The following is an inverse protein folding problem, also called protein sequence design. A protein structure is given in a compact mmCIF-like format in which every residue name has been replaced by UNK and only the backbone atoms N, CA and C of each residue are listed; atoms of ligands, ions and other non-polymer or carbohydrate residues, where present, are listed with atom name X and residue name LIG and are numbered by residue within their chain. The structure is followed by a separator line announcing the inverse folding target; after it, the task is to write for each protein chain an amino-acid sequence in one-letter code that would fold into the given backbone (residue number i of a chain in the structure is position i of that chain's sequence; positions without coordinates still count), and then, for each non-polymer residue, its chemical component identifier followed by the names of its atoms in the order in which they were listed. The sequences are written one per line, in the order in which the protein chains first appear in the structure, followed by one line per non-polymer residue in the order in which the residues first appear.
data_IF_611886841415
#
_entry.id   IF_611886841415
#
_cell.length_a   1.000
_cell.length_b   1.000
_cell.length_c   1.000
_cell.angle_alpha   90.00
_cell.angle_beta   90.00
_cell.angle_gamma   90.00
#
_symmetry.space_group_name_H-M   'P 1'
#
loop_
_entity.id
_entity.type
_entity.pdbx_description
1 polymer ?
#
# COMPACT_ATOMS: atom_id res chain seq x y z
N UNK A 1 -15.67 92.07 38.29
CA UNK A 1 -14.87 91.53 39.40
C UNK A 1 -14.50 90.62 39.62
N UNK A 2 -13.23 91.20 40.26
CA UNK A 2 -11.93 90.90 40.15
C UNK A 2 -11.95 90.54 42.17
N UNK A 3 -12.26 89.57 42.40
CA UNK A 3 -11.82 88.85 43.43
C UNK A 3 -10.16 88.44 43.85
N UNK A 4 -9.40 89.36 44.14
CA UNK A 4 -7.91 89.21 44.90
C UNK A 4 -8.18 88.95 46.21
N UNK A 5 -7.79 87.70 45.97
CA UNK A 5 -7.32 87.00 47.19
C UNK A 5 -6.13 86.95 48.12
N UNK A 6 -6.60 87.71 48.99
CA UNK A 6 -5.65 88.19 49.97
C UNK A 6 -4.31 86.38 50.42
N UNK A 7 -3.31 86.24 50.29
CA UNK A 7 -2.21 85.42 50.34
C UNK A 7 -1.77 85.92 51.59
N UNK A 8 -1.96 84.57 52.92
CA UNK A 8 -1.57 84.77 54.19
C UNK A 8 -0.21 84.19 54.15
N UNK A 9 0.68 85.14 54.22
CA UNK A 9 2.27 84.87 54.27
C UNK A 9 2.56 84.14 55.58
N UNK A 10 2.22 82.74 55.58
CA UNK A 10 2.68 81.56 56.49
C UNK A 10 4.25 81.03 56.25
N UNK A 11 5.11 81.56 56.83
CA UNK A 11 6.51 81.52 56.44
C UNK A 11 7.20 79.55 56.14
N UNK A 12 7.42 79.68 55.19
CA UNK A 12 8.31 77.95 55.49
C UNK A 12 7.75 77.04 54.03
N UNK A 13 7.13 76.71 53.36
CA UNK A 13 6.34 76.13 52.57
C UNK A 13 5.85 76.24 51.37
N UNK A 14 6.67 75.54 50.91
CA UNK A 14 6.49 76.12 49.04
C UNK A 14 5.55 75.49 48.70
N UNK A 15 4.38 76.25 48.39
CA UNK A 15 2.94 75.44 47.74
C UNK A 15 3.60 75.38 46.32
N UNK A 16 4.14 74.39 45.95
CA UNK A 16 4.44 74.05 44.79
C UNK A 16 2.54 73.51 44.17
N UNK A 17 2.03 74.32 43.02
CA UNK A 17 0.64 73.70 42.28
C UNK A 17 1.62 72.63 41.57
N UNK A 18 0.64 71.66 41.45
CA UNK A 18 0.83 70.04 40.73
C UNK A 18 0.57 70.64 39.44
N UNK A 19 1.42 69.99 38.32
CA UNK A 19 1.14 70.02 36.97
C UNK A 19 -0.75 69.50 37.07
N UNK A 20 -1.27 70.35 35.99
CA UNK A 20 -2.70 69.51 35.54
C UNK A 20 -2.30 68.22 35.07
N UNK A 21 -3.20 67.14 35.58
CA UNK A 21 -3.07 65.82 34.84
C UNK A 21 -3.20 65.84 33.50
N UNK A 22 -2.73 64.82 32.59
CA UNK A 22 -2.49 64.61 31.13
C UNK A 22 -3.88 63.71 30.99
N UNK A 23 -4.93 63.96 31.25
CA UNK A 23 -6.14 63.37 30.79
C UNK A 23 -6.46 63.56 29.30
N UNK A 24 -6.52 62.72 28.43
CA UNK A 24 -6.90 61.88 27.51
C UNK A 24 -8.87 62.84 27.31
N UNK A 25 -9.00 64.03 27.77
CA UNK A 25 -10.70 64.51 27.39
C UNK A 25 -10.95 64.96 25.92
N UNK A 26 -9.78 64.75 25.18
CA UNK A 26 -9.85 65.21 23.84
C UNK A 26 -10.89 64.65 22.77
N UNK A 27 -11.80 65.23 22.63
CA UNK A 27 -12.59 64.45 21.59
C UNK A 27 -12.27 63.27 20.13
N UNK A 28 -12.94 62.23 19.68
CA UNK A 28 -12.52 61.98 18.99
C UNK A 28 -11.77 62.09 17.48
N UNK A 29 -10.44 61.28 17.69
CA UNK A 29 -9.33 61.47 16.40
C UNK A 29 -9.54 61.29 15.34
N UNK A 30 -9.83 61.78 14.35
CA UNK A 30 -9.60 61.90 12.87
C UNK A 30 -8.58 62.33 12.18
N UNK A 31 -7.81 61.47 11.79
CA UNK A 31 -6.86 61.66 10.85
C UNK A 31 -7.18 63.14 9.22
N UNK A 32 -6.91 63.80 8.69
CA UNK A 32 -6.67 64.51 7.65
C UNK A 32 -6.36 63.78 6.72
N UNK A 33 -7.51 63.54 5.16
CA UNK A 33 -6.69 62.51 4.56
C UNK A 33 -5.99 63.08 3.40
N UNK A 34 -5.65 64.09 3.62
CA UNK A 34 -4.75 65.25 2.60
C UNK A 34 -3.45 65.07 3.35
N UNK A 35 -2.85 65.16 4.60
CA UNK A 35 -1.37 65.22 5.07
C UNK A 35 -1.24 63.80 4.97
N UNK A 36 0.34 63.93 4.20
CA UNK A 36 0.67 62.75 4.20
C UNK A 36 1.88 62.26 5.34
N UNK A 37 1.61 63.20 6.73
CA UNK A 37 2.27 62.32 7.97
C UNK A 37 1.18 61.49 7.95
N UNK A 38 0.62 61.41 8.35
CA UNK A 38 -1.07 60.27 8.55
C UNK A 38 -0.58 58.95 7.48
N UNK A 39 -0.38 57.80 8.73
CA UNK A 39 -0.15 56.65 8.15
C UNK A 39 -1.39 55.93 7.79
N UNK A 40 -1.02 55.22 6.54
CA UNK A 40 -2.01 54.66 5.62
C UNK A 40 -2.91 53.94 6.48
N UNK A 41 -2.83 53.29 7.32
CA UNK A 41 -3.94 52.71 8.28
C UNK A 41 -4.85 53.24 8.82
N UNK A 42 -4.68 54.28 9.22
CA UNK A 42 -5.91 54.59 9.52
C UNK A 42 -6.52 55.75 8.58
N UNK A 43 -6.30 55.61 7.52
CA UNK A 43 -6.89 55.89 6.06
C UNK A 43 -7.92 54.82 5.70
N UNK A 44 -8.11 54.05 6.62
CA UNK A 44 -8.98 52.55 6.06
C UNK A 44 -9.92 52.69 6.45
N UNK A 45 -11.12 51.76 6.16
CA UNK A 45 -12.26 51.63 6.64
C UNK A 45 -12.35 50.59 7.63
N UNK A 46 -11.16 50.14 7.66
CA UNK A 46 -10.96 49.35 9.33
C UNK A 46 -10.74 49.84 10.80
N UNK A 47 -9.65 51.21 10.54
CA UNK A 47 -9.82 51.90 11.50
C UNK A 47 -11.37 52.68 11.46
N UNK A 48 -11.94 53.53 10.20
CA UNK A 48 -13.79 54.00 10.87
C UNK A 48 -14.02 52.86 11.52
N UNK A 49 -14.40 51.29 11.20
CA UNK A 49 -15.13 50.56 12.16
C UNK A 49 -14.38 50.47 13.64
N UNK A 50 -13.37 50.47 13.54
CA UNK A 50 -12.36 50.65 15.02
C UNK A 50 -13.08 51.68 15.85
N UNK A 51 -12.94 53.04 15.11
CA UNK A 51 -13.80 54.32 15.82
C UNK A 51 -14.86 53.88 16.20
N UNK A 52 -16.02 53.60 14.96
CA UNK A 52 -17.71 53.27 16.04
C UNK A 52 -17.03 51.94 16.36
N UNK A 53 -16.65 51.23 16.63
CA UNK A 53 -16.64 49.86 18.06
C UNK A 53 -16.28 50.54 19.36
N UNK A 54 -15.48 51.83 19.38
CA UNK A 54 -15.33 52.27 20.82
C UNK A 54 -16.21 53.68 20.95
N UNK A 55 -16.43 54.00 20.08
CA UNK A 55 -17.20 55.32 20.72
C UNK A 55 -18.51 55.27 20.10
N UNK A 56 -18.94 54.01 19.15
CA UNK A 56 -20.49 53.90 18.61
C UNK A 56 -20.48 55.65 17.86
N UNK A 57 -22.10 55.68 17.55
CA UNK A 57 -22.37 56.76 16.72
C UNK A 57 -22.15 58.32 16.93
N UNK A 58 -20.99 58.15 17.94
CA UNK A 58 -20.52 59.44 19.01
C UNK A 58 -19.38 59.77 17.51
N UNK A 59 -18.74 58.96 16.98
CA UNK A 59 -17.80 58.74 15.91
C UNK A 59 -18.21 59.45 14.33
N UNK A 60 -19.26 59.26 13.90
CA UNK A 60 -19.80 60.08 13.27
C UNK A 60 -19.34 59.27 11.71
N UNK A 61 -18.94 57.84 11.64
CA UNK A 61 -19.19 57.09 11.20
C UNK A 61 -20.16 56.51 10.64
N UNK A 62 -20.68 56.03 9.64
CA UNK A 62 -22.03 55.77 9.24
C UNK A 62 -22.07 54.30 9.06
N UNK A 63 -23.20 54.08 9.85
CA UNK A 63 -23.08 52.50 9.75
C UNK A 63 -22.89 51.46 8.78
N UNK A 64 -23.88 51.87 7.54
CA UNK A 64 -23.84 51.32 6.09
C UNK A 64 -22.56 51.34 5.87
N UNK A 65 -21.62 51.61 5.81
CA UNK A 65 -20.15 51.69 5.50
C UNK A 65 -19.46 50.52 5.94
N UNK A 66 -19.85 49.99 7.23
CA UNK A 66 -18.96 48.89 7.96
C UNK A 66 -19.24 47.38 7.77
N UNK A 67 -20.84 47.33 6.87
CA UNK A 67 -20.66 46.54 5.76
C UNK A 67 -19.79 45.96 4.56
N UNK A 68 -19.40 44.90 4.39
CA UNK A 68 -19.03 44.73 3.00
C UNK A 68 -19.46 45.11 1.87
N UNK A 69 -19.00 45.97 0.55
CA UNK A 69 -19.22 46.35 -0.43
C UNK A 69 -19.85 44.64 -1.12
N UNK A 70 -20.69 45.30 -2.24
CA UNK A 70 -21.10 43.61 -2.88
C UNK A 70 -20.19 43.04 -3.67
N UNK A 71 -18.75 43.51 -4.18
CA UNK A 71 -17.74 43.16 -4.75
C UNK A 71 -17.12 42.32 -3.57
N UNK A 72 -16.90 43.21 -2.08
CA UNK A 72 -16.28 41.96 -1.59
C UNK A 72 -16.76 40.99 -1.01
N UNK A 73 -18.35 41.29 -0.55
CA UNK A 73 -18.95 39.87 -0.61
C UNK A 73 -19.27 38.93 -1.60
N UNK A 74 -19.04 38.89 -2.62
CA UNK A 74 -18.51 37.83 -4.02
C UNK A 74 -17.30 37.62 -3.82
N UNK A 75 -16.30 37.95 -3.58
CA UNK A 75 -15.21 37.53 -3.08
C UNK A 75 -15.27 36.45 -1.98
N UNK A 76 -15.40 36.67 -1.13
CA UNK A 76 -15.54 36.32 0.66
C UNK A 76 -16.77 34.89 0.18
N UNK A 77 -17.73 34.87 -0.52
CA UNK A 77 -18.95 34.29 -1.48
C UNK A 77 -17.95 32.83 -2.22
N UNK A 78 -16.90 33.69 -2.99
CA UNK A 78 -16.48 32.99 -3.65
C UNK A 78 -15.31 31.75 -3.05
N UNK A 79 -14.68 32.49 -2.18
CA UNK A 79 -13.86 32.17 -1.26
C UNK A 79 -14.42 30.63 -0.37
N UNK A 80 -15.30 31.08 0.28
CA UNK A 80 -16.08 30.08 1.20
C UNK A 80 -16.74 28.69 0.33
N UNK A 81 -16.84 29.27 -0.66
CA UNK A 81 -17.34 27.91 -1.59
C UNK A 81 -16.18 27.19 -2.30
N UNK A 82 -15.07 27.61 -2.60
CA UNK A 82 -13.90 27.07 -2.90
C UNK A 82 -13.23 26.47 -1.88
N UNK A 83 -13.28 26.19 -0.43
CA UNK A 83 -12.50 26.31 0.61
C UNK A 83 -13.11 25.36 1.58
N UNK A 84 -14.52 25.88 1.88
CA UNK A 84 -15.61 25.32 2.68
C UNK A 84 -16.46 24.42 2.31
N UNK A 85 -17.07 23.39 1.38
CA UNK A 85 -18.02 22.72 1.07
C UNK A 85 -19.20 22.48 1.85
N UNK A 86 -19.81 22.13 1.08
CA UNK A 86 -21.51 22.02 2.08
C UNK A 86 -21.45 20.69 2.79
N UNK A 87 -21.85 20.90 4.05
CA UNK A 87 -22.61 19.27 4.64
C UNK A 87 -22.67 18.29 4.10
N UNK A 88 -23.28 18.31 3.05
CA UNK A 88 -23.96 16.99 2.12
C UNK A 88 -22.76 16.69 1.51
N UNK A 89 -21.64 17.45 0.78
CA UNK A 89 -20.32 17.14 -0.15
C UNK A 89 -19.97 16.21 0.70
N UNK A 90 -19.55 17.01 2.26
CA UNK A 90 -18.81 16.00 2.88
C UNK A 90 -19.03 14.73 3.16
N UNK A 91 -20.52 14.88 3.40
CA UNK A 91 -21.33 13.38 4.03
C UNK A 91 -21.10 12.49 2.58
N UNK A 92 -21.26 12.91 1.35
CA UNK A 92 -21.04 12.16 0.19
C UNK A 92 -19.88 11.68 -0.23
N UNK A 93 -18.90 12.49 0.50
CA UNK A 93 -17.46 12.61 0.11
C UNK A 93 -17.32 11.33 1.00
N UNK A 94 -17.28 11.11 2.40
CA UNK A 94 -17.12 10.15 3.10
C UNK A 94 -17.66 8.86 2.85
N UNK A 95 -19.04 8.79 2.70
CA UNK A 95 -19.43 7.34 2.09
C UNK A 95 -18.95 6.97 0.72
N UNK A 96 -18.28 7.77 0.20
CA UNK A 96 -17.67 7.35 -1.14
C UNK A 96 -16.50 6.68 -0.50
N UNK A 97 -16.14 7.68 0.09
CA UNK A 97 -14.61 6.88 0.65
C UNK A 97 -14.86 5.17 1.36
N UNK A 98 -15.58 5.59 2.37
CA UNK A 98 -15.74 4.12 3.05
C UNK A 98 -16.50 3.38 1.72
N UNK A 99 -17.26 3.35 1.18
CA UNK A 99 -17.48 2.10 -0.05
C UNK A 99 -16.47 1.61 -0.29
N UNK A 100 -15.92 2.48 -0.86
CA UNK A 100 -14.50 1.91 -1.22
C UNK A 100 -13.39 1.32 -0.31
N UNK A 101 -13.21 1.57 0.32
CA UNK A 101 -12.58 0.74 1.86
C UNK A 101 -13.37 -0.35 1.88
N UNK A 102 -14.40 -0.49 1.85
CA UNK A 102 -15.10 -1.92 2.60
C UNK A 102 -14.82 -2.67 0.97
N UNK A 103 -14.75 -1.86 -0.38
CA UNK A 103 -14.56 -3.05 -0.84
C UNK A 103 -13.06 -3.79 -1.14
N UNK A 104 -12.09 -2.95 -1.12
CA UNK A 104 -11.15 -3.23 -1.03
C UNK A 104 -10.45 -4.34 0.20
N UNK A 105 -11.50 -4.12 1.39
CA UNK A 105 -11.53 -4.87 2.41
C UNK A 105 -11.58 -6.42 2.22
N UNK A 106 -13.03 -6.31 1.76
CA UNK A 106 -13.53 -7.35 0.75
C UNK A 106 -13.01 -8.50 -0.24
N UNK A 107 -12.11 -7.58 -0.58
CA UNK A 107 -11.36 -8.02 -1.79
C UNK A 107 -9.90 -8.90 -1.35
N UNK A 108 -9.40 -7.86 -0.21
CA UNK A 108 -8.56 -8.57 0.36
C UNK A 108 -9.43 -10.04 1.21
N UNK A 109 -9.83 -9.54 1.90
CA UNK A 109 -10.52 -11.03 2.57
C UNK A 109 -10.96 -12.39 1.35
N UNK A 110 -11.52 -12.17 0.64
CA UNK A 110 -11.66 -13.27 -0.59
C UNK A 110 -10.13 -13.80 -1.01
N UNK A 111 -9.75 -13.16 -0.97
CA UNK A 111 -7.89 -13.32 -1.88
C UNK A 111 -7.26 -14.38 -0.41
N UNK A 112 -7.54 -14.16 0.71
CA UNK A 112 -6.61 -14.54 2.04
C UNK A 112 -7.94 -15.85 2.33
N UNK A 113 -9.03 -15.87 1.93
CA UNK A 113 -9.79 -16.89 1.88
C UNK A 113 -9.58 -18.19 1.05
N UNK A 114 -9.27 -17.35 -0.18
CA UNK A 114 -9.21 -18.53 -1.15
C UNK A 114 -7.94 -19.04 -0.65
N UNK A 115 -6.76 -18.43 -0.39
CA UNK A 115 -5.62 -18.91 -0.17
C UNK A 115 -5.65 -19.81 0.81
N UNK A 116 -5.93 -19.41 2.07
CA UNK A 116 -6.08 -20.64 2.99
C UNK A 116 -7.18 -21.91 2.89
N UNK A 117 -8.13 -21.65 1.84
CA UNK A 117 -8.53 -23.08 1.45
C UNK A 117 -7.81 -24.25 0.46
N UNK A 118 -6.94 -23.38 -0.17
CA UNK A 118 -5.87 -24.20 -1.47
C UNK A 118 -4.25 -24.54 -0.02
N UNK A 119 -4.09 -23.82 1.03
CA UNK A 119 -3.23 -24.49 2.54
C UNK A 119 -3.26 -25.40 2.91
N UNK A 120 -4.24 -26.33 2.71
CA UNK A 120 -3.93 -27.99 3.32
C UNK A 120 -3.82 -28.72 2.22
N UNK A 121 -4.01 -28.88 0.98
CA UNK A 121 -3.42 -29.66 0.14
C UNK A 121 -1.75 -29.01 -0.09
N UNK A 122 -1.51 -27.93 -0.36
CA UNK A 122 -0.60 -27.50 0.01
C UNK A 122 0.77 -27.49 0.86
N UNK A 123 0.35 -28.27 2.01
CA UNK A 123 1.03 -28.91 3.29
C UNK A 123 1.14 -30.20 3.05
N UNK A 124 0.22 -30.68 3.05
CA UNK A 124 -0.02 -32.26 2.29
C UNK A 124 1.21 -32.86 0.99
N UNK A 125 1.44 -32.07 0.39
CA UNK A 125 1.86 -32.05 -0.69
C UNK A 125 3.55 -32.00 -0.50
N UNK A 126 4.14 -30.52 0.37
CA UNK A 126 5.02 -30.02 1.55
C UNK A 126 5.21 -31.49 2.11
N UNK A 127 4.85 -32.08 2.79
CA UNK A 127 5.14 -33.16 3.81
C UNK A 127 5.29 -34.41 2.93
N UNK A 128 4.90 -34.09 1.67
CA UNK A 128 4.94 -35.59 0.94
C UNK A 128 6.15 -35.37 0.21
N UNK A 129 6.53 -34.62 0.17
CA UNK A 129 7.81 -34.24 -1.36
C UNK A 129 9.30 -34.47 0.22
N UNK A 130 8.93 -33.83 1.37
CA UNK A 130 9.80 -33.95 2.18
C UNK A 130 9.65 -35.81 2.46
N UNK A 131 8.77 -36.18 2.62
CA UNK A 131 9.34 -37.61 3.03
C UNK A 131 9.90 -38.32 1.84
N UNK A 132 9.46 -37.97 0.78
CA UNK A 132 9.99 -38.62 -0.71
C UNK A 132 11.52 -38.20 -0.70
N UNK A 133 11.58 -36.94 -0.40
CA UNK A 133 13.63 -36.56 -0.09
C UNK A 133 14.11 -37.26 0.84
N UNK A 134 13.52 -37.51 2.20
CA UNK A 134 13.99 -38.53 2.94
C UNK A 134 14.42 -40.08 2.37
N UNK A 135 13.10 -40.72 1.84
CA UNK A 135 13.29 -42.07 1.55
C UNK A 135 14.76 -41.78 0.68
N UNK A 136 14.75 -41.17 -0.72
CA UNK A 136 15.71 -40.74 -1.32
C UNK A 136 16.92 -40.89 -1.07
N UNK A 137 17.31 -39.71 0.12
CA UNK A 137 18.63 -39.92 0.62
C UNK A 137 18.98 -41.19 1.14
N UNK A 138 17.57 -41.86 2.38
CA UNK A 138 18.21 -43.39 2.61
C UNK A 138 18.52 -44.13 1.73
N UNK A 139 17.85 -44.51 0.50
CA UNK A 139 18.12 -45.45 -0.61
C UNK A 139 19.47 -45.13 -1.22
N UNK A 140 19.66 -43.84 -1.45
CA UNK A 140 21.04 -43.52 -1.54
C UNK A 140 21.92 -43.93 -0.50
N UNK A 141 21.86 -43.56 0.74
CA UNK A 141 23.01 -43.86 1.52
C UNK A 141 23.31 -45.72 1.86
N UNK A 142 22.03 -46.08 1.53
CA UNK A 142 22.23 -47.31 1.70
C UNK A 142 22.63 -48.06 0.24
N UNK A 143 22.34 -47.76 -1.23
CA UNK A 143 23.10 -47.79 -2.11
C UNK A 143 24.40 -47.78 -2.38
N UNK A 144 25.34 -46.32 -1.61
CA UNK A 144 26.76 -45.99 -1.08
C UNK A 144 26.95 -47.42 0.06
N UNK A 145 26.44 -47.86 0.65
CA UNK A 145 26.86 -48.24 1.65
C UNK A 145 27.01 -50.00 1.59
N UNK A 146 26.17 -50.65 0.18
CA UNK A 146 26.11 -51.70 -0.65
C UNK A 146 27.18 -51.60 -1.17
N UNK A 147 28.02 -50.66 -1.98
CA UNK A 147 28.85 -50.23 -3.19
C UNK A 147 29.84 -50.17 -2.67
N UNK A 148 30.32 -49.87 -1.36
CA UNK A 148 31.19 -49.87 -0.65
C UNK A 148 31.51 -51.07 0.34
N UNK A 149 30.82 -51.78 0.31
CA UNK A 149 30.78 -53.29 0.78
C UNK A 149 31.56 -54.22 -0.05
N UNK A 150 30.95 -54.68 -1.44
CA UNK A 150 31.25 -54.61 -2.56
C UNK A 150 32.76 -54.61 -2.77
N UNK A 151 33.00 -53.62 -2.81
CA UNK A 151 34.19 -52.90 -3.22
C UNK A 151 35.25 -53.55 -2.07
N UNK A 152 34.75 -53.29 -1.05
CA UNK A 152 35.95 -54.53 0.60
C UNK A 152 35.48 -55.88 0.01
N UNK A 153 34.82 -56.59 -0.63
CA UNK A 153 35.06 -57.86 -0.47
C UNK A 153 36.00 -58.24 -1.84
N UNK A 154 36.18 -57.23 -2.74
CA UNK A 154 36.76 -57.01 -4.25
C UNK A 154 38.54 -56.77 -3.64
N UNK A 155 38.23 -55.35 -3.08
CA UNK A 155 39.88 -55.07 -3.12
C UNK A 155 40.15 -55.13 -1.63
N UNK A 156 39.98 -55.24 -0.30
CA UNK A 156 40.01 -55.19 0.96
C UNK A 156 39.37 -54.24 1.87
N UNK A 157 39.71 -54.31 3.21
CA UNK A 157 39.00 -53.70 3.97
C UNK A 157 39.66 -52.01 4.07
N UNK A 158 40.79 -51.91 3.62
CA UNK A 158 41.23 -50.52 3.37
C UNK A 158 40.92 -49.64 2.02
N UNK A 159 39.67 -49.77 2.01
CA UNK A 159 39.02 -48.99 0.59
C UNK A 159 37.98 -47.66 1.29
N UNK A 160 38.16 -46.42 1.11
CA UNK A 160 37.57 -45.15 0.97
C UNK A 160 36.89 -44.78 -0.13
N UNK A 161 35.60 -43.79 0.15
CA UNK A 161 35.06 -43.77 -1.59
C UNK A 161 35.60 -42.48 -2.56
N UNK A 162 36.74 -42.30 -2.06
CA UNK A 162 38.01 -41.08 -2.57
C UNK A 162 38.71 -42.13 -3.23
N UNK A 163 38.78 -43.12 -3.03
CA UNK A 163 39.78 -44.04 -4.15
C UNK A 163 40.09 -44.01 -5.36
N UNK A 164 40.69 -44.04 -6.27
CA UNK A 164 40.64 -43.77 -7.69
C UNK A 164 40.30 -45.14 -7.75
N UNK A 165 40.66 -46.16 -7.51
CA UNK A 165 40.08 -47.87 -7.84
C UNK A 165 38.87 -47.91 -7.34
N UNK A 166 38.43 -47.29 -6.58
CA UNK A 166 36.85 -47.45 -5.81
C UNK A 166 35.97 -46.63 -7.34
N UNK A 167 36.44 -45.90 -7.64
CA UNK A 167 36.11 -45.00 -8.64
C UNK A 167 35.91 -45.61 -10.07
N UNK A 168 36.89 -46.14 -10.36
CA UNK A 168 37.26 -47.14 -11.44
C UNK A 168 36.25 -48.21 -11.65
N UNK A 169 35.75 -49.37 -10.69
CA UNK A 169 35.09 -49.86 -10.29
C UNK A 169 33.51 -49.90 -10.50
N UNK A 170 33.33 -48.52 -9.98
CA UNK A 170 31.92 -48.03 -10.20
C UNK A 170 31.49 -47.43 -11.27
N UNK A 171 32.37 -46.67 -12.34
CA UNK A 171 32.77 -46.21 -13.79
C UNK A 171 32.37 -47.80 -14.57
N UNK A 172 33.10 -48.70 -14.41
CA UNK A 172 33.33 -49.88 -15.29
C UNK A 172 31.15 -50.59 -15.03
N UNK A 173 31.09 -50.62 -13.63
CA UNK A 173 29.36 -50.78 -13.54
C UNK A 173 28.77 -49.79 -14.00
N UNK A 174 28.35 -48.83 -13.96
CA UNK A 174 27.46 -47.85 -14.87
C UNK A 174 27.56 -48.01 -16.36
N UNK A 175 28.99 -48.19 -16.91
CA UNK A 175 29.24 -48.82 -18.05
C UNK A 175 28.17 -49.74 -18.59
N UNK A 176 28.45 -50.88 -17.94
CA UNK A 176 28.24 -52.39 -17.68
C UNK A 176 25.90 -52.22 -17.60
N UNK A 177 25.81 -51.52 -16.50
CA UNK A 177 24.41 -51.04 -16.56
C UNK A 177 23.91 -50.08 -17.98
N UNK A 178 24.63 -49.43 -18.17
CA UNK A 178 23.98 -48.13 -19.55
C UNK A 178 24.38 -49.41 -20.57
N UNK A 179 24.67 -50.52 -20.74
CA UNK A 179 24.50 -51.07 -22.19
C UNK A 179 23.57 -51.87 -21.83
N UNK A 180 23.76 -52.77 -20.64
CA UNK A 180 22.38 -53.75 -20.59
C UNK A 180 20.88 -52.93 -20.52
N UNK A 181 20.91 -51.80 -20.30
CA UNK A 181 19.65 -50.41 -20.10
C UNK A 181 19.64 -50.33 -22.21
N UNK A 182 20.59 -49.81 -22.42
CA UNK A 182 20.19 -49.93 -24.00
C UNK A 182 20.00 -51.24 -24.70
N UNK A 183 20.38 -52.16 -24.56
CA UNK A 183 19.53 -53.31 -24.98
C UNK A 183 18.30 -53.89 -24.62
N UNK A 184 17.93 -53.95 -23.30
CA UNK A 184 16.73 -53.85 -22.72
C UNK A 184 15.57 -52.60 -23.79
N UNK A 185 16.20 -51.71 -24.20
CA UNK A 185 15.06 -50.54 -24.75
C UNK A 185 15.38 -50.88 -26.17
N UNK A 186 16.90 -51.72 -26.57
CA UNK A 186 16.22 -52.42 -28.21
C UNK A 186 14.98 -53.12 -28.10
N UNK A 187 15.19 -54.39 -27.07
CA UNK A 187 14.52 -55.72 -27.05
C UNK A 187 12.82 -54.45 -26.96
N UNK A 188 12.80 -53.92 -25.96
CA UNK A 188 11.02 -52.95 -26.20
C UNK A 188 10.46 -52.46 -27.15
N UNK A 189 11.77 -51.55 -27.99
CA UNK A 189 11.61 -51.12 -29.11
C UNK A 189 11.06 -52.43 -30.11
N UNK A 190 11.79 -53.07 -30.16
CA UNK A 190 11.48 -54.46 -31.32
C UNK A 190 10.27 -55.08 -30.65
N UNK A 191 9.98 -55.10 -29.68
CA UNK A 191 8.75 -55.83 -29.32
C UNK A 191 7.21 -54.98 -29.19
N UNK A 192 7.78 -53.58 -28.82
CA UNK A 192 6.85 -52.72 -29.69
C UNK A 192 6.45 -52.70 -30.82
N UNK A 193 7.65 -52.50 -31.49
CA UNK A 193 7.39 -52.55 -33.36
C UNK A 193 6.60 -53.82 -34.12
N UNK A 194 7.37 -54.95 -33.08
CA UNK A 194 6.50 -56.13 -33.75
C UNK A 194 4.88 -56.08 -33.05
N UNK A 195 4.79 -55.90 -31.94
CA UNK A 195 3.12 -55.21 -31.36
C UNK A 195 2.60 -54.53 -32.48
N UNK A 196 3.12 -53.58 -33.21
CA UNK A 196 2.61 -52.67 -33.71
C UNK A 196 2.38 -53.25 -35.47
N UNK A 197 3.07 -54.01 -35.99
CA UNK A 197 3.15 -54.54 -36.95
C UNK A 197 2.02 -55.76 -36.87
N UNK A 198 1.64 -56.89 -35.53
CA UNK A 198 0.62 -57.24 -35.64
C UNK A 198 -0.53 -56.77 -35.58
N UNK A 199 -0.52 -55.50 -34.53
CA UNK A 199 -1.82 -55.17 -34.97
C UNK A 199 -2.29 -54.31 -36.03
N UNK A 200 -1.75 -53.93 -36.54
CA UNK A 200 -2.03 -53.35 -38.78
C UNK A 200 -1.80 -54.58 -39.31
N UNK A 201 -1.07 -55.84 -39.13
CA UNK A 201 -1.58 -56.97 -39.61
C UNK A 201 -2.78 -57.29 -39.66
N UNK A 202 -3.48 -57.68 -37.96
CA UNK A 202 -5.01 -57.62 -37.64
C UNK A 202 -5.50 -56.79 -38.15
N UNK A 203 -5.12 -55.13 -38.23
CA UNK A 203 -6.27 -54.03 -38.95
C UNK A 203 -6.04 -54.66 -40.41
N UNK A 204 -5.32 -54.97 -40.71
CA UNK A 204 -5.40 -55.62 -42.39
C UNK A 204 -5.55 -56.89 -43.04
N UNK A 205 -6.39 -57.59 -42.22
CA UNK A 205 -6.73 -58.69 -42.04
C UNK A 205 -8.21 -58.45 -42.89
N UNK A 206 -8.79 -59.12 -44.37
CA UNK A 206 -10.01 -58.59 -44.51
C UNK A 206 -10.74 -60.35 -44.17
N UNK A 207 -11.44 -60.32 -42.83
CA UNK A 207 -12.42 -60.87 -42.43
C UNK A 207 -13.28 -60.27 -41.37
N UNK A 208 -14.41 -59.30 -42.21
CA UNK A 208 -15.43 -58.80 -42.08
C UNK A 208 -16.46 -57.93 -42.79
N UNK A 209 -16.63 -58.71 -43.85
CA UNK A 209 -17.40 -58.25 -45.75
C UNK A 209 -18.55 -59.23 -45.62
N UNK A 210 -18.43 -60.74 -45.08
CA UNK A 210 -19.05 -61.69 -45.14
C UNK A 210 -20.52 -62.21 -43.92
N UNK A 211 -20.41 -61.08 -42.86
CA UNK A 211 -21.50 -61.54 -41.92
C UNK A 211 -22.81 -60.30 -42.01
N UNK A 212 -22.85 -59.69 -43.03
CA UNK A 212 -23.53 -58.50 -43.64
C UNK A 212 -24.32 -58.53 -45.03
N UNK A 213 -24.13 -59.60 -45.43
CA UNK A 213 -25.12 -60.65 -46.69
C UNK A 213 -26.00 -61.48 -45.57
N UNK A 214 -26.50 -61.99 -45.09
CA UNK A 214 -27.56 -62.79 -44.47
C UNK A 214 -28.53 -62.42 -43.66
N UNK A 215 -28.73 -61.04 -43.25
CA UNK A 215 -29.83 -59.98 -43.04
C UNK A 215 -30.63 -59.31 -43.78
N UNK A 216 -30.36 -59.47 -44.76
CA UNK A 216 -31.05 -59.02 -45.84
C UNK A 216 -32.34 -60.17 -46.09
N UNK A 217 -33.32 -60.71 -45.88
CA UNK A 217 -34.54 -61.58 -46.33
C UNK A 217 -34.64 -62.58 -45.02
N UNK A 218 -35.54 -61.45 -44.07
CA UNK A 218 -36.45 -61.81 -43.75
C UNK A 218 -37.52 -60.64 -43.66
#
# INVERSE_FOLDING_TARGET
MAARGSRLLLGGVRLYNAKPLKLQLKGIYRPNAADPAAPAWQLTAEYEAKLFGRHGRASGVDPSRLWPSLEKLQEMEAEEKAWYPSLKEMQQSLEAKEKVAEAQQRQKEEIIAAKMAKMPQMIEEWQSEKQKRKLKEQQEKERRRLLLAEAREQYGYHLDHHSPEFQEMVMEREKMKRMEQKEEKKRMRGIQAKKAMESKILASSPDNQEEMAEQKDI
#
